data_IF_574573612901
#
_entry.id   IF_574573612901
#
_cell.length_a   1.000
_cell.length_b   1.000
_cell.length_c   1.000
_cell.angle_alpha   90.00
_cell.angle_beta   90.00
_cell.angle_gamma   90.00
#
_symmetry.space_group_name_H-M   'P 1'
#
loop_
_entity.id
_entity.type
_entity.pdbx_description
1 polymer ?
#
# COMPACT_ATOMS: atom_id res chain seq x y z
N UNK A 1 -2.45 62.74 -41.12
CA UNK A 1 -2.31 62.14 -39.86
C UNK A 1 -1.41 61.02 -39.46
N UNK A 2 -0.52 61.76 -38.76
CA UNK A 2 0.27 59.93 -38.63
C UNK A 2 0.05 59.70 -37.16
N UNK A 3 -0.35 57.94 -37.04
CA UNK A 3 -0.07 57.33 -36.27
C UNK A 3 0.97 56.49 -36.27
N UNK A 4 1.64 56.52 -35.26
CA UNK A 4 2.95 55.78 -35.31
C UNK A 4 2.61 54.26 -34.34
N UNK A 5 3.55 53.82 -35.05
CA UNK A 5 2.98 51.89 -34.59
C UNK A 5 4.19 52.16 -33.83
N UNK A 6 4.07 51.55 -32.25
CA UNK A 6 5.31 50.79 -31.12
C UNK A 6 4.98 49.58 -30.90
N UNK A 7 5.87 48.76 -31.35
CA UNK A 7 6.17 47.82 -31.37
C UNK A 7 6.94 47.36 -30.16
N UNK A 8 5.95 46.44 -29.22
CA UNK A 8 6.52 45.56 -27.99
C UNK A 8 7.57 44.94 -28.15
N UNK A 9 8.89 45.08 -27.27
CA UNK A 9 9.76 44.17 -27.61
C UNK A 9 10.03 43.64 -26.52
N UNK A 10 10.52 42.37 -26.82
CA UNK A 10 10.74 41.33 -25.66
C UNK A 10 12.18 41.86 -25.00
N UNK A 11 12.15 42.74 -24.11
CA UNK A 11 13.45 42.93 -23.09
C UNK A 11 14.09 41.71 -22.73
N UNK A 12 14.51 40.57 -22.84
CA UNK A 12 15.07 39.86 -21.35
C UNK A 12 15.59 40.52 -20.77
N UNK A 13 15.37 40.80 -19.75
CA UNK A 13 15.85 41.03 -18.34
C UNK A 13 16.55 39.49 -17.85
N UNK A 14 17.56 39.58 -17.57
CA UNK A 14 18.11 39.08 -17.12
C UNK A 14 18.39 39.37 -15.70
N UNK A 15 17.36 38.72 -15.04
CA UNK A 15 16.95 38.76 -13.73
C UNK A 15 18.05 37.86 -12.86
N UNK A 16 18.54 38.45 -11.87
CA UNK A 16 19.69 37.97 -11.31
C UNK A 16 19.01 37.29 -10.66
N UNK A 17 19.20 35.80 -10.58
CA UNK A 17 18.28 34.31 -10.02
C UNK A 17 18.58 34.91 -8.31
N UNK A 18 19.33 35.41 -8.07
CA UNK A 18 19.93 36.16 -6.39
C UNK A 18 18.78 36.85 -5.57
N UNK A 19 18.51 38.03 -6.67
CA UNK A 19 17.22 39.27 -6.51
C UNK A 19 15.85 38.50 -5.91
N UNK A 20 15.57 37.60 -7.01
CA UNK A 20 14.45 37.03 -6.99
C UNK A 20 13.89 36.38 -5.84
N UNK A 21 14.96 35.42 -5.04
CA UNK A 21 14.88 34.69 -3.84
C UNK A 21 14.85 35.79 -2.33
N UNK A 22 15.24 36.67 -2.58
CA UNK A 22 15.64 37.68 -1.51
C UNK A 22 13.71 38.32 -1.31
N UNK A 23 13.35 38.64 -2.95
CA UNK A 23 12.16 39.67 -2.23
C UNK A 23 11.01 38.34 -1.90
N UNK A 24 11.20 36.78 -2.40
CA UNK A 24 10.32 36.05 -1.95
C UNK A 24 10.20 35.62 -0.45
N UNK A 25 11.42 35.67 0.27
CA UNK A 25 11.34 35.48 1.51
C UNK A 25 10.89 37.20 2.11
N UNK A 26 11.02 37.99 1.73
CA UNK A 26 10.41 39.36 2.27
C UNK A 26 8.88 39.18 2.12
N UNK A 27 8.58 38.75 0.77
CA UNK A 27 6.96 38.21 0.80
C UNK A 27 6.24 37.57 1.41
N UNK A 28 7.05 36.73 1.91
CA UNK A 28 6.89 35.66 2.58
C UNK A 28 6.45 35.56 3.98
N UNK A 29 7.08 36.42 4.53
CA UNK A 29 7.42 37.05 5.81
C UNK A 29 6.81 38.21 6.04
N UNK A 30 5.91 39.18 5.55
CA UNK A 30 5.18 40.11 5.11
C UNK A 30 3.85 39.68 4.85
N UNK A 31 3.34 38.39 4.33
CA UNK A 31 2.29 37.70 4.28
C UNK A 31 1.74 37.15 5.55
N UNK A 32 2.78 36.01 6.04
CA UNK A 32 2.92 35.37 7.58
C UNK A 32 3.51 35.69 8.44
N UNK A 33 3.45 36.87 9.10
CA UNK A 33 4.40 37.47 10.52
C UNK A 33 4.30 36.31 11.46
N UNK A 34 3.48 35.35 11.41
CA UNK A 34 3.53 34.93 12.65
C UNK A 34 3.81 33.59 12.56
N UNK A 35 5.23 32.75 13.70
CA UNK A 35 5.75 32.16 13.55
C UNK A 35 7.00 31.50 12.73
N UNK A 36 7.70 30.40 12.89
CA UNK A 36 8.98 30.35 12.48
C UNK A 36 8.84 30.28 10.56
N UNK A 37 9.77 31.50 10.05
CA UNK A 37 9.98 31.64 8.63
C UNK A 37 10.75 30.31 8.23
N UNK A 38 10.45 29.91 7.34
CA UNK A 38 11.57 28.99 6.25
C UNK A 38 12.86 29.55 5.90
N UNK A 39 13.57 28.71 5.59
CA UNK A 39 15.09 29.43 5.60
C UNK A 39 15.00 29.63 4.12
N UNK A 40 16.02 30.92 3.22
CA UNK A 40 15.70 30.99 1.96
C UNK A 40 15.80 29.53 1.31
N UNK A 41 17.29 29.04 1.35
CA UNK A 41 17.21 27.79 0.68
C UNK A 41 15.85 26.46 0.77
N UNK A 42 14.89 26.64 1.85
CA UNK A 42 13.92 25.54 1.88
C UNK A 42 12.82 26.27 0.25
N UNK A 43 12.54 27.69 0.59
CA UNK A 43 12.09 28.65 -0.75
C UNK A 43 12.09 28.23 -2.06
N UNK A 44 13.39 28.32 -2.18
CA UNK A 44 14.42 28.24 -3.16
C UNK A 44 14.51 26.57 -3.89
N UNK A 45 14.22 25.32 -3.23
CA UNK A 45 14.25 24.41 -3.33
C UNK A 45 12.26 24.01 -3.69
N UNK A 46 11.67 24.77 -3.05
CA UNK A 46 10.35 24.78 -3.29
C UNK A 46 9.73 25.61 -4.71
N UNK A 47 10.10 26.55 -4.80
CA UNK A 47 10.03 27.00 -6.21
C UNK A 47 10.56 26.67 -7.12
N UNK A 48 11.88 25.76 -7.00
CA UNK A 48 12.49 24.62 -8.17
C UNK A 48 11.64 23.77 -8.36
N UNK A 49 10.98 23.14 -7.07
CA UNK A 49 10.51 21.98 -7.40
C UNK A 49 8.75 22.21 -8.02
N UNK A 50 8.58 23.23 -7.46
CA UNK A 50 7.22 23.41 -8.16
C UNK A 50 7.48 24.05 -10.16
N UNK A 51 8.52 24.76 -10.32
CA UNK A 51 9.07 24.70 -11.48
C UNK A 51 9.09 23.24 -12.53
N UNK A 52 9.91 22.39 -11.94
CA UNK A 52 10.29 21.29 -12.02
C UNK A 52 9.06 19.93 -12.64
N UNK A 53 8.07 20.04 -11.93
CA UNK A 53 7.72 18.93 -11.11
C UNK A 53 5.95 19.21 -11.19
N UNK A 54 5.62 20.77 -11.21
CA UNK A 54 4.51 21.31 -11.26
C UNK A 54 3.82 20.79 -9.66
N UNK A 55 3.93 20.52 -9.02
CA UNK A 55 3.94 20.16 -7.38
C UNK A 55 4.57 20.33 -5.93
N UNK A 56 4.24 20.56 -5.15
CA UNK A 56 4.67 21.01 -3.83
C UNK A 56 5.19 19.96 -2.83
N UNK A 57 3.89 18.67 -2.95
CA UNK A 57 4.14 17.79 -2.35
C UNK A 57 5.77 16.41 -2.46
N UNK A 58 5.86 16.52 -1.26
CA UNK A 58 7.15 15.72 -1.43
C UNK A 58 7.03 14.06 -1.87
N UNK A 59 8.30 14.06 -2.99
CA UNK A 59 7.94 12.60 -3.78
C UNK A 59 8.10 11.58 -2.36
N UNK A 60 7.04 10.17 -2.68
CA UNK A 60 7.24 9.14 -1.61
C UNK A 60 8.76 8.91 -1.36
N UNK A 61 8.93 8.40 -0.05
CA UNK A 61 10.11 8.01 0.50
C UNK A 61 10.30 6.75 0.06
N UNK A 62 10.90 6.14 -1.36
CA UNK A 62 11.25 5.19 -1.47
C UNK A 62 11.98 4.60 -0.56
N UNK A 63 11.34 3.87 0.28
CA UNK A 63 12.38 3.30 1.36
C UNK A 63 12.78 1.78 0.38
N UNK A 64 14.10 1.93 0.46
CA UNK A 64 14.76 0.63 -0.23
C UNK A 64 14.76 -0.51 0.40
N UNK A 65 14.03 -1.63 -0.07
CA UNK A 65 14.22 -2.92 0.52
C UNK A 65 15.09 -3.34 1.09
N UNK A 66 15.49 -3.52 2.42
CA UNK A 66 16.96 -4.43 3.18
C UNK A 66 16.50 -5.81 2.61
N UNK A 67 17.46 -6.17 1.62
CA UNK A 67 17.42 -7.28 1.01
C UNK A 67 17.70 -8.46 2.56
N UNK A 68 17.49 -8.57 2.89
CA UNK A 68 17.83 -9.83 4.50
C UNK A 68 17.92 -11.01 4.24
N UNK A 69 19.32 -11.58 3.59
CA UNK A 69 20.52 -12.66 3.70
C UNK A 69 20.21 -13.78 3.21
N UNK A 70 18.86 -14.16 2.93
CA UNK A 70 18.39 -15.53 2.19
C UNK A 70 17.13 -15.32 1.11
N UNK A 71 17.74 -15.54 -0.18
CA UNK A 71 16.85 -15.16 -1.29
C UNK A 71 15.58 -17.07 -1.35
N UNK A 72 15.42 -17.17 -0.20
CA UNK A 72 13.97 -18.23 0.14
C UNK A 72 13.05 -17.33 -0.46
N UNK A 73 12.54 -17.68 -1.89
CA UNK A 73 11.05 -17.53 -2.12
C UNK A 73 10.37 -17.56 -1.22
N UNK A 74 9.50 -16.61 -1.65
CA UNK A 74 8.29 -16.39 -0.68
C UNK A 74 6.97 -17.44 -0.94
N UNK A 75 7.33 -17.98 -2.33
CA UNK A 75 6.89 -19.37 -2.50
C UNK A 75 6.79 -20.63 -1.92
N UNK A 76 8.11 -20.73 -1.36
CA UNK A 76 8.31 -21.71 -0.81
C UNK A 76 8.37 -21.92 0.98
N UNK A 77 8.02 -20.86 1.41
CA UNK A 77 7.16 -20.43 2.71
C UNK A 77 5.76 -20.80 2.56
N UNK A 78 4.57 -20.37 1.61
CA UNK A 78 3.63 -20.58 1.12
C UNK A 78 3.36 -22.02 0.69
N UNK A 79 4.06 -22.32 -0.01
CA UNK A 79 4.58 -24.31 -0.54
C UNK A 79 4.23 -25.32 1.05
N UNK A 80 5.76 -25.10 2.25
CA UNK A 80 5.05 -25.59 3.04
C UNK A 80 3.97 -25.28 3.95
N UNK A 81 3.61 -24.33 3.98
CA UNK A 81 2.27 -23.61 5.06
C UNK A 81 1.08 -24.36 4.37
N UNK A 82 0.97 -24.42 3.31
CA UNK A 82 0.24 -25.08 2.45
C UNK A 82 0.11 -26.77 2.52
N UNK A 83 1.30 -27.27 2.70
CA UNK A 83 1.10 -28.72 2.63
C UNK A 83 0.97 -29.05 4.28
N UNK A 84 1.34 -28.16 4.95
CA UNK A 84 1.54 -28.66 6.21
C UNK A 84 0.04 -27.24 7.05
N UNK A 85 -0.88 -27.33 7.31
CA UNK A 85 -2.28 -26.28 7.30
C UNK A 85 -1.95 -26.13 9.36
N UNK A 86 -0.99 -27.02 9.67
CA UNK A 86 -1.18 -26.63 11.18
C UNK A 86 0.24 -26.96 11.39
N UNK A 87 0.78 -26.38 11.16
CA UNK A 87 2.13 -25.85 11.18
C UNK A 87 1.80 -24.22 11.87
N UNK A 88 2.70 -24.17 13.06
CA UNK A 88 3.14 -22.53 13.52
C UNK A 88 3.88 -21.99 12.78
N UNK A 89 4.20 -20.79 12.93
CA UNK A 89 4.61 -19.89 12.09
C UNK A 89 6.66 -20.12 12.53
N UNK A 90 6.70 -20.55 13.62
CA UNK A 90 8.23 -21.47 14.71
C UNK A 90 8.35 -22.10 13.80
N UNK A 91 7.75 -23.38 13.21
CA UNK A 91 8.12 -24.39 12.67
C UNK A 91 8.42 -23.83 11.04
N UNK A 92 7.62 -23.29 10.75
CA UNK A 92 8.28 -22.88 9.18
C UNK A 92 9.21 -21.95 8.89
N UNK A 93 9.06 -21.56 9.58
CA UNK A 93 10.94 -20.71 10.41
C UNK A 93 11.77 -21.77 10.25
N UNK A 94 11.93 -22.27 10.88
CA UNK A 94 12.78 -23.24 10.95
C UNK A 94 13.42 -24.35 10.26
N UNK A 95 11.95 -24.29 9.06
CA UNK A 95 11.79 -25.60 7.95
C UNK A 95 12.52 -24.72 6.97
N UNK A 96 12.45 -23.57 6.66
CA UNK A 96 12.84 -22.13 5.65
C UNK A 96 14.02 -21.86 6.24
N UNK A 97 14.71 -21.91 7.10
CA UNK A 97 15.40 -21.09 7.78
C UNK A 97 15.38 -19.47 7.74
N UNK A 98 14.07 -18.92 7.60
CA UNK A 98 13.63 -17.33 8.33
C UNK A 98 13.53 -17.35 9.54
N UNK A 99 13.83 -15.75 9.95
CA UNK A 99 13.03 -15.44 10.91
C UNK A 99 11.40 -15.50 10.58
N UNK A 100 11.06 -15.76 12.16
CA UNK A 100 9.58 -16.18 12.25
C UNK A 100 8.83 -14.63 11.97
N UNK A 101 9.05 -13.39 12.15
CA UNK A 101 8.59 -12.75 11.87
C UNK A 101 8.72 -12.11 10.28
N UNK A 102 9.99 -12.82 9.58
CA UNK A 102 9.53 -12.47 8.13
C UNK A 102 8.28 -13.67 7.64
N UNK A 103 8.39 -15.06 8.05
CA UNK A 103 7.36 -15.81 7.83
C UNK A 103 6.01 -15.16 8.29
N UNK A 104 6.14 -14.46 9.18
CA UNK A 104 4.46 -13.52 9.67
C UNK A 104 4.64 -12.86 8.53
N UNK A 105 5.22 -11.80 8.25
CA UNK A 105 5.21 -10.95 6.93
C UNK A 105 4.53 -11.43 5.69
N UNK A 106 5.58 -12.59 5.42
CA UNK A 106 5.25 -13.37 3.58
C UNK A 106 3.54 -13.37 3.89
N UNK A 107 2.94 -14.46 5.11
CA UNK A 107 1.73 -14.81 5.14
C UNK A 107 0.81 -13.40 5.24
N UNK A 108 0.97 -12.56 5.38
CA UNK A 108 0.23 -11.41 6.05
C UNK A 108 0.05 -10.85 4.35
N UNK A 109 1.23 -10.59 3.93
CA UNK A 109 1.46 -10.27 2.78
C UNK A 109 0.44 -11.01 1.55
N UNK A 110 0.84 -11.85 1.50
CA UNK A 110 0.27 -13.04 0.63
C UNK A 110 -1.43 -13.66 0.80
N UNK A 111 -1.60 -13.22 2.14
CA UNK A 111 -3.55 -13.43 2.45
C UNK A 111 -3.19 -14.67 3.08
N UNK A 112 -2.28 -15.53 3.16
CA UNK A 112 -2.11 -16.87 3.82
C UNK A 112 -2.17 -17.29 5.47
N UNK A 113 -3.51 -16.70 5.51
CA UNK A 113 -3.80 -17.10 7.10
C UNK A 113 -3.84 -18.27 7.55
N UNK A 114 -2.84 -19.08 8.64
CA UNK A 114 -2.69 -20.27 8.79
C UNK A 114 -4.33 -20.51 9.67
N UNK A 115 -5.23 -20.92 9.36
CA UNK A 115 -6.58 -21.23 9.72
C UNK A 115 -6.75 -22.53 10.40
N UNK A 116 -6.25 -23.23 11.94
CA UNK A 116 -6.70 -23.88 12.41
C UNK A 116 -8.01 -24.13 13.07
N UNK A 117 -8.55 -25.44 11.71
CA UNK A 117 -9.82 -25.91 11.81
C UNK A 117 -9.80 -26.30 13.50
N UNK A 118 -10.93 -25.89 14.47
CA UNK A 118 -11.11 -26.54 15.47
C UNK A 118 -12.13 -27.40 15.28
N UNK A 119 -12.61 -28.71 15.50
CA UNK A 119 -13.57 -29.32 15.53
C UNK A 119 -14.30 -29.11 16.80
N UNK A 120 -15.22 -28.34 16.32
CA UNK A 120 -16.45 -27.82 17.41
C UNK A 120 -17.50 -29.09 17.86
N UNK A 121 -17.94 -29.82 16.56
CA UNK A 121 -19.00 -30.73 17.04
C UNK A 121 -17.79 -32.35 16.75
N UNK A 122 -18.08 -32.78 17.84
CA UNK A 122 -17.51 -34.28 18.10
C UNK A 122 -18.39 -35.40 17.04
N UNK A 123 -17.95 -35.04 15.86
CA UNK A 123 -19.04 -35.84 15.06
C UNK A 123 -18.04 -37.36 14.50
N UNK A 124 -18.15 -38.27 15.15
CA UNK A 124 -18.13 -39.52 14.57
C UNK A 124 -18.14 -39.57 13.09
N UNK A 125 -17.74 -40.49 12.74
CA UNK A 125 -17.69 -40.92 11.24
C UNK A 125 -19.07 -41.50 10.85
N UNK A 126 -19.82 -42.08 12.01
CA UNK A 126 -21.40 -42.70 11.43
C UNK A 126 -22.07 -41.41 11.15
N UNK A 127 -21.55 -40.18 11.47
CA UNK A 127 -23.21 -39.13 11.61
C UNK A 127 -22.31 -38.38 10.18
N UNK A 128 -21.51 -39.03 8.98
CA UNK A 128 -21.11 -37.98 8.05
C UNK A 128 -22.36 -38.72 6.88
N UNK A 129 -22.54 -39.79 6.67
CA UNK A 129 -24.11 -40.61 6.06
C UNK A 129 -25.27 -40.05 6.03
N UNK A 130 -25.26 -39.59 7.50
CA UNK A 130 -26.95 -39.50 7.95
C UNK A 130 -26.73 -37.88 7.38
N UNK A 131 -25.85 -36.69 7.86
CA UNK A 131 -25.94 -35.91 7.12
C UNK A 131 -25.71 -36.03 5.94
N UNK A 132 -24.75 -36.42 4.56
CA UNK A 132 -24.69 -36.61 3.63
C UNK A 132 -26.33 -37.02 2.75
N UNK A 133 -26.83 -38.10 3.66
CA UNK A 133 -28.74 -38.54 3.19
C UNK A 133 -29.49 -37.44 3.38
N UNK A 134 -29.47 -36.68 4.23
CA UNK A 134 -30.15 -35.40 4.89
C UNK A 134 -30.10 -34.05 3.90
N UNK A 135 -28.39 -33.79 3.42
CA UNK A 135 -28.54 -32.56 2.48
C UNK A 135 -29.01 -32.97 1.46
N UNK A 136 -28.51 -34.26 0.74
CA UNK A 136 -29.38 -35.01 -0.58
C UNK A 136 -30.55 -34.56 -0.39
N UNK A 137 -31.31 -35.12 0.33
CA UNK A 137 -32.63 -34.56 0.59
C UNK A 137 -32.67 -33.53 0.32
N UNK A 138 -32.63 -32.52 1.37
CA UNK A 138 -32.84 -30.90 1.28
C UNK A 138 -32.75 -30.36 -0.47
N UNK A 139 -31.34 -30.99 -1.04
CA UNK A 139 -31.55 -30.22 -2.29
C UNK A 139 -31.86 -31.26 -3.50
N UNK A 140 -32.43 -32.14 -3.37
CA UNK A 140 -33.60 -32.73 -4.45
C UNK A 140 -34.79 -32.44 -4.05
N UNK A 141 -35.47 -31.46 -3.23
CA UNK A 141 -36.59 -30.86 -2.73
C UNK A 141 -36.45 -29.72 -3.39
N UNK A 142 -35.16 -28.64 -3.32
CA UNK A 142 -35.54 -27.62 -3.86
C UNK A 142 -34.49 -27.49 -5.27
N UNK A 143 -34.76 -28.48 -5.99
CA UNK A 143 -34.71 -28.86 -7.55
C UNK A 143 -36.12 -29.00 -7.40
N UNK A 144 -36.99 -29.81 -7.03
CA UNK A 144 -37.78 -29.80 -7.30
C UNK A 144 -39.36 -28.77 -7.11
N UNK A 145 -38.78 -28.28 -5.52
CA UNK A 145 -40.08 -27.12 -5.49
C UNK A 145 -38.98 -26.14 -4.66
N UNK A 146 -38.50 -25.14 -5.23
CA UNK A 146 -37.92 -23.69 -4.92
C UNK A 146 -38.11 -23.12 -3.91
N UNK A 147 -39.59 -23.13 -4.05
CA UNK A 147 -40.47 -22.50 -2.28
C UNK A 147 -39.59 -23.12 -1.00
N UNK A 148 -39.56 -24.15 -1.14
CA UNK A 148 -39.71 -24.87 -0.06
C UNK A 148 -38.87 -24.19 1.12
N UNK A 149 -38.09 -22.75 0.84
CA UNK A 149 -37.43 -22.09 1.95
C UNK A 149 -38.03 -20.45 2.52
N UNK A 150 -39.18 -20.59 1.73
CA UNK A 150 -40.03 -19.15 1.81
C UNK A 150 -41.04 -19.29 2.60
N UNK A 151 -41.25 -20.70 3.83
CA UNK A 151 -41.98 -20.64 5.08
C UNK A 151 -41.51 -19.87 6.48
#
# INVERSE_FOLDING_TARGET
MRVVRNTCSPETTTMKKDVSAGLQNRLYRERFPEGLHPTRQTILKVVKRLKETGCVISRPRVRIPRNVGRKVQPEDVLAYALAHPYSSSKMISENCGLSESRVWTILNESGAHLYRSTPVQGLLPRHAERRYTWCNFVMNILEDHLTFLEA
#
